data_IF_274923718332
#
_entry.id   IF_274923718332
#
_cell.length_a   1.000
_cell.length_b   1.000
_cell.length_c   1.000
_cell.angle_alpha   90.00
_cell.angle_beta   90.00
_cell.angle_gamma   90.00
#
_symmetry.space_group_name_H-M   'P 1'
#
loop_
_entity.id
_entity.type
_entity.pdbx_description
1 polymer ?
#
# COMPACT_ATOMS: atom_id res chain seq x y z
N UNK A 1 82.19 72.86 20.41
CA UNK A 1 80.95 73.83 20.33
C UNK A 1 81.33 75.44 21.44
N UNK A 2 81.43 74.63 22.79
CA UNK A 2 81.41 76.11 23.73
C UNK A 2 82.47 77.40 23.16
N UNK A 3 83.57 76.73 22.80
CA UNK A 3 84.96 77.52 22.80
C UNK A 3 84.41 78.68 21.34
N UNK A 4 83.92 78.26 20.16
CA UNK A 4 83.38 78.67 19.17
C UNK A 4 82.53 80.14 19.25
N UNK A 5 81.63 79.35 20.23
CA UNK A 5 80.13 80.43 20.21
C UNK A 5 81.31 81.85 21.77
N UNK A 6 81.63 81.03 22.41
CA UNK A 6 82.10 81.44 23.26
C UNK A 6 82.96 83.41 23.05
N UNK A 7 84.30 82.47 22.21
CA UNK A 7 84.87 83.72 20.86
C UNK A 7 84.24 84.25 20.14
N UNK A 8 83.03 84.20 19.86
CA UNK A 8 82.04 84.78 19.02
C UNK A 8 81.43 86.27 20.03
N UNK A 9 81.11 85.44 20.90
CA UNK A 9 79.96 86.13 21.95
C UNK A 9 81.17 87.56 22.26
N UNK A 10 82.20 87.30 22.89
CA UNK A 10 83.38 87.69 23.23
C UNK A 10 83.71 89.23 21.91
N UNK A 11 83.92 87.95 21.19
CA UNK A 11 84.30 89.50 19.68
C UNK A 11 83.13 90.11 19.48
N UNK A 12 81.60 90.08 20.23
CA UNK A 12 80.49 90.38 19.51
C UNK A 12 80.42 91.79 20.65
N UNK A 13 80.71 91.44 21.79
CA UNK A 13 80.68 92.16 23.15
C UNK A 13 81.52 93.22 23.00
N UNK A 14 83.16 93.24 22.72
CA UNK A 14 83.84 94.17 22.10
C UNK A 14 83.75 95.18 20.57
N UNK A 15 82.66 94.29 19.81
CA UNK A 15 82.41 95.50 19.00
C UNK A 15 81.25 95.97 19.27
N UNK A 16 80.14 95.84 20.21
CA UNK A 16 79.25 96.53 21.00
C UNK A 16 79.67 97.87 21.36
N UNK A 17 80.81 97.48 22.48
CA UNK A 17 81.63 98.23 23.81
C UNK A 17 82.28 99.46 23.04
N UNK A 18 82.60 98.92 21.86
CA UNK A 18 83.82 99.90 21.06
C UNK A 18 83.59 101.33 21.01
N UNK A 19 84.24 101.97 21.13
CA UNK A 19 84.22 103.46 21.08
C UNK A 19 83.96 104.13 19.64
N UNK A 20 82.67 105.11 19.44
CA UNK A 20 82.62 105.20 17.98
C UNK A 20 83.64 106.44 17.30
N UNK A 21 83.96 106.34 16.22
CA UNK A 21 84.68 107.30 15.84
C UNK A 21 83.73 108.58 15.48
N UNK A 22 83.68 109.99 15.51
CA UNK A 22 82.79 111.06 15.38
C UNK A 22 82.65 111.16 14.19
N UNK A 23 81.55 111.37 13.14
CA UNK A 23 80.84 111.65 12.15
C UNK A 23 81.29 110.73 11.18
N UNK A 24 81.15 109.64 11.38
CA UNK A 24 82.11 107.83 10.95
C UNK A 24 80.75 107.13 11.45
N UNK A 25 80.65 106.15 10.51
CA UNK A 25 80.16 104.75 11.14
C UNK A 25 81.23 103.83 11.75
N UNK A 26 82.51 104.50 11.68
CA UNK A 26 83.50 103.49 12.39
C UNK A 26 83.43 103.44 14.02
N UNK A 27 84.02 102.28 14.35
CA UNK A 27 84.38 102.06 15.75
C UNK A 27 86.15 101.76 16.13
N UNK A 28 86.55 102.39 17.36
CA UNK A 28 87.83 102.10 17.72
C UNK A 28 87.76 100.47 18.15
N UNK A 29 88.61 99.46 17.76
CA UNK A 29 88.41 98.09 18.83
C UNK A 29 89.63 97.52 18.93
N UNK A 30 89.97 97.42 20.30
CA UNK A 30 91.58 96.46 20.53
C UNK A 30 91.76 95.28 19.64
N UNK A 31 92.73 95.89 18.32
CA UNK A 31 92.82 94.79 17.90
C UNK A 31 93.75 93.97 17.66
N UNK A 32 94.59 93.52 18.86
CA UNK A 32 94.80 92.12 19.62
C UNK A 32 93.86 91.56 19.91
N UNK A 33 93.34 92.09 20.69
CA UNK A 33 92.11 91.27 21.24
C UNK A 33 91.27 90.63 20.35
N UNK A 34 90.76 91.20 18.95
CA UNK A 34 89.82 91.04 17.99
C UNK A 34 90.68 90.03 17.32
N UNK A 35 92.00 90.21 16.87
CA UNK A 35 92.80 89.07 16.18
C UNK A 35 93.12 88.00 17.24
N UNK A 36 93.12 87.90 18.44
CA UNK A 36 93.43 86.68 18.92
C UNK A 36 91.90 85.90 19.13
N UNK A 37 91.20 86.48 19.12
CA UNK A 37 89.26 85.52 19.12
C UNK A 37 89.50 85.47 17.72
N UNK A 38 89.71 85.65 16.33
CA UNK A 38 89.52 85.44 15.47
C UNK A 38 89.85 84.24 15.20
N UNK A 39 91.58 84.39 15.72
CA UNK A 39 92.51 83.10 15.48
C UNK A 39 91.96 81.62 16.29
N UNK A 40 91.15 82.01 17.87
CA UNK A 40 91.02 81.00 18.29
C UNK A 40 89.59 80.62 17.74
N UNK A 41 88.66 81.51 17.18
CA UNK A 41 87.48 81.14 16.07
C UNK A 41 88.20 80.18 14.94
N UNK A 42 89.32 80.58 14.31
CA UNK A 42 89.74 79.82 12.89
C UNK A 42 90.00 78.48 13.49
N UNK A 43 90.59 78.19 14.50
CA UNK A 43 91.39 77.44 15.28
C UNK A 43 90.16 75.93 16.18
N UNK A 44 89.12 76.50 16.23
CA UNK A 44 88.74 75.95 16.90
C UNK A 44 86.87 75.28 15.81
N UNK A 45 86.63 76.13 15.11
CA UNK A 45 85.75 75.81 13.78
C UNK A 45 86.04 75.08 12.65
N UNK A 46 87.29 74.64 12.73
CA UNK A 46 87.07 72.97 11.73
C UNK A 46 86.71 71.90 12.54
N UNK A 47 87.47 71.53 13.70
CA UNK A 47 87.14 70.49 14.96
C UNK A 47 85.64 70.60 14.92
N UNK A 48 84.79 71.72 15.40
CA UNK A 48 83.40 71.68 15.35
C UNK A 48 82.50 71.48 14.39
N UNK A 49 83.25 71.51 12.70
CA UNK A 49 82.36 71.51 11.75
C UNK A 49 83.08 69.86 11.36
N UNK A 50 83.92 69.39 11.46
CA UNK A 50 84.30 67.75 11.76
C UNK A 50 83.26 67.05 12.95
N UNK A 51 83.29 67.28 13.73
CA UNK A 51 82.26 66.81 14.59
C UNK A 51 80.79 66.26 14.32
N UNK A 52 80.24 67.92 13.74
CA UNK A 52 78.88 67.58 12.93
C UNK A 52 78.92 66.91 11.83
N UNK A 53 79.86 66.73 10.97
CA UNK A 53 79.76 65.97 10.32
C UNK A 53 79.83 64.57 10.72
N UNK A 54 80.63 64.17 11.32
CA UNK A 54 80.60 62.80 12.17
C UNK A 54 78.79 62.42 12.23
N UNK A 55 78.61 63.43 13.26
CA UNK A 55 77.27 63.32 13.35
C UNK A 55 76.08 62.87 12.21
N UNK A 56 76.45 63.73 11.45
CA UNK A 56 75.66 63.73 10.02
C UNK A 56 75.72 62.51 9.36
N UNK A 57 76.82 61.77 9.27
CA UNK A 57 77.40 60.75 8.84
C UNK A 57 76.41 59.24 9.66
N UNK A 58 76.80 59.36 10.94
CA UNK A 58 76.59 58.39 11.93
C UNK A 58 74.68 58.37 11.92
N UNK A 59 74.26 59.86 11.97
CA UNK A 59 72.57 59.23 11.13
C UNK A 59 72.90 59.04 9.84
N UNK A 60 72.98 59.23 8.83
CA UNK A 60 72.57 58.56 7.84
C UNK A 60 73.23 57.65 7.17
N UNK A 61 73.82 56.52 8.48
CA UNK A 61 74.56 54.99 8.42
C UNK A 61 72.79 54.79 9.10
N UNK A 62 72.81 54.96 10.74
CA UNK A 62 71.83 54.74 10.94
C UNK A 62 70.04 54.65 10.21
N UNK A 63 69.88 55.61 9.78
CA UNK A 63 68.95 55.59 8.84
C UNK A 63 68.86 54.58 7.96
N UNK A 64 69.93 54.45 7.18
CA UNK A 64 70.09 53.20 5.91
C UNK A 64 69.99 51.92 6.73
N UNK A 65 71.03 51.55 8.04
CA UNK A 65 70.38 50.72 8.71
C UNK A 65 68.91 50.60 9.24
N UNK A 66 68.53 51.59 9.45
CA UNK A 66 67.11 51.01 10.12
C UNK A 66 66.01 50.94 8.39
N UNK A 67 66.10 51.69 7.88
CA UNK A 67 65.56 51.16 6.36
C UNK A 67 65.58 49.70 5.63
N UNK A 68 66.85 49.39 5.45
CA UNK A 68 67.24 47.69 4.92
C UNK A 68 66.70 46.49 6.72
N UNK A 69 66.76 47.30 7.42
CA UNK A 69 66.50 46.15 8.88
C UNK A 69 65.15 46.28 8.54
N UNK A 70 64.17 47.03 8.13
CA UNK A 70 63.07 47.32 8.10
C UNK A 70 62.03 47.12 6.78
N UNK A 71 63.04 47.19 5.53
CA UNK A 71 62.55 46.11 4.68
C UNK A 71 62.79 44.57 5.00
N UNK A 72 63.73 43.98 5.43
CA UNK A 72 63.45 42.70 5.87
C UNK A 72 62.97 42.36 6.32
N UNK A 73 62.31 43.07 7.22
CA UNK A 73 61.20 42.76 8.86
C UNK A 73 60.26 42.18 7.88
N UNK A 74 59.38 43.29 6.58
CA UNK A 74 58.55 43.81 6.03
C UNK A 74 58.53 42.56 4.74
N UNK A 75 59.59 42.32 4.79
CA UNK A 75 60.04 40.89 3.45
C UNK A 75 59.79 39.77 3.88
N UNK A 76 59.69 39.85 5.41
CA UNK A 76 59.69 38.26 6.25
C UNK A 76 58.38 38.51 6.67
N UNK A 77 57.90 39.29 7.42
CA UNK A 77 56.06 39.16 7.91
C UNK A 77 55.36 39.02 6.43
N UNK A 78 55.94 39.74 5.38
CA UNK A 78 54.55 39.64 4.40
C UNK A 78 54.70 38.06 3.22
N UNK A 79 56.07 37.18 4.02
CA UNK A 79 56.69 35.97 3.53
C UNK A 79 55.95 34.89 4.24
N UNK A 80 55.75 34.89 5.79
CA UNK A 80 55.35 34.69 6.63
C UNK A 80 53.27 34.39 6.55
N UNK A 81 53.57 35.48 6.35
CA UNK A 81 51.58 36.00 6.15
C UNK A 81 51.51 34.97 5.27
N UNK A 82 51.85 35.20 3.99
CA UNK A 82 51.68 34.55 3.02
C UNK A 82 51.39 32.71 2.86
N UNK A 83 52.60 32.68 3.40
CA UNK A 83 53.19 31.25 3.96
C UNK A 83 51.75 30.23 5.08
N UNK A 84 51.43 31.59 6.00
CA UNK A 84 50.18 30.87 7.09
C UNK A 84 48.94 30.82 5.76
N UNK A 85 48.80 32.04 5.07
CA UNK A 85 47.46 31.59 4.47
C UNK A 85 47.44 30.85 3.54
N UNK A 86 48.37 30.64 2.91
CA UNK A 86 48.62 29.23 2.09
C UNK A 86 48.39 28.23 2.46
N UNK A 87 48.81 27.90 4.03
CA UNK A 87 48.54 26.52 4.94
C UNK A 87 47.37 26.67 5.30
N UNK A 88 46.41 27.73 5.25
CA UNK A 88 45.10 27.32 5.95
C UNK A 88 44.08 27.56 4.93
N UNK A 89 44.17 27.81 3.93
CA UNK A 89 43.39 27.38 2.47
C UNK A 89 44.03 26.28 2.36
N UNK A 90 44.58 25.84 2.08
CA UNK A 90 44.83 24.23 1.86
C UNK A 90 44.03 23.03 2.66
N UNK A 91 44.36 23.74 3.68
CA UNK A 91 43.94 22.73 5.09
C UNK A 91 41.94 23.20 5.34
N UNK A 92 41.55 24.27 4.62
CA UNK A 92 40.32 24.20 4.97
C UNK A 92 39.97 23.13 3.48
N UNK A 93 40.50 23.75 2.23
CA UNK A 93 40.12 22.81 1.31
C UNK A 93 39.99 21.57 1.23
N UNK A 94 41.37 20.90 2.26
CA UNK A 94 40.96 19.26 2.83
C UNK A 94 39.80 19.40 3.65
N UNK A 95 39.46 19.71 4.41
CA UNK A 95 38.45 19.77 5.42
C UNK A 95 36.94 19.80 4.62
N UNK A 96 36.93 20.39 3.49
CA UNK A 96 35.50 20.91 2.89
C UNK A 96 35.25 19.43 2.26
N UNK A 97 36.29 19.06 1.62
CA UNK A 97 36.64 17.86 0.62
C UNK A 97 35.93 16.22 1.03
N UNK A 98 36.78 16.60 2.36
CA UNK A 98 35.97 15.47 3.31
C UNK A 98 34.67 15.68 4.14
N UNK A 99 34.47 16.37 4.68
CA UNK A 99 33.03 16.63 5.07
C UNK A 99 32.16 16.55 4.40
N UNK A 100 32.09 16.88 3.07
CA UNK A 100 31.57 16.62 1.76
C UNK A 100 31.42 15.17 1.48
N UNK A 101 32.79 14.63 1.03
CA UNK A 101 32.92 12.53 1.19
C UNK A 101 31.80 12.35 2.12
N UNK A 102 32.36 12.91 3.37
CA UNK A 102 31.08 12.12 4.37
C UNK A 102 29.79 12.17 4.47
N UNK A 103 30.02 13.64 4.00
CA UNK A 103 28.51 13.73 4.24
C UNK A 103 27.29 12.90 2.83
N UNK A 104 28.01 13.12 1.69
CA UNK A 104 27.62 11.92 0.55
C UNK A 104 27.38 10.51 0.51
N UNK A 105 28.77 9.76 1.78
CA UNK A 105 28.47 8.61 2.23
C UNK A 105 27.40 8.45 2.96
N UNK A 106 27.29 9.29 3.95
CA UNK A 106 26.22 9.17 4.79
C UNK A 106 24.68 9.40 4.05
N UNK A 107 24.63 10.03 3.32
CA UNK A 107 23.15 10.45 2.36
C UNK A 107 23.33 8.76 1.81
N UNK A 108 24.49 8.54 1.01
CA UNK A 108 23.83 7.31 0.20
C UNK A 108 23.50 5.91 1.40
N UNK A 109 24.40 5.83 2.41
CA UNK A 109 24.13 4.92 3.54
C UNK A 109 22.61 4.90 4.34
N UNK A 110 22.17 6.24 4.42
CA UNK A 110 20.56 6.68 4.42
C UNK A 110 19.75 6.72 3.81
N UNK A 111 20.25 6.71 2.28
CA UNK A 111 18.99 5.82 1.30
C UNK A 111 19.39 4.56 0.82
N UNK A 112 19.89 3.84 0.87
CA UNK A 112 20.34 2.29 1.26
C UNK A 112 19.10 1.77 2.04
N UNK A 113 19.45 2.20 3.41
CA UNK A 113 18.66 1.90 4.57
C UNK A 113 17.40 1.81 4.26
N UNK A 114 17.01 3.27 3.96
CA UNK A 114 15.22 3.79 3.87
C UNK A 114 14.49 2.44 3.05
N UNK A 115 15.66 2.07 1.95
CA UNK A 115 14.95 1.82 0.33
C UNK A 115 14.91 -0.28 1.32
N UNK A 116 16.34 -0.63 1.98
CA UNK A 116 16.26 -1.71 2.07
C UNK A 116 14.47 -2.20 3.29
N UNK A 117 14.05 -0.83 4.24
CA UNK A 117 13.36 -0.72 5.24
C UNK A 117 11.70 -0.81 4.39
N UNK A 118 12.24 -0.02 3.52
CA UNK A 118 10.55 -0.05 2.55
C UNK A 118 10.61 -1.07 1.91
N UNK A 119 11.60 -2.04 1.42
CA UNK A 119 11.38 -3.30 0.75
C UNK A 119 11.11 -4.06 1.74
N UNK A 120 11.47 -4.75 2.73
CA UNK A 120 11.18 -5.49 4.51
C UNK A 120 9.67 -5.26 4.17
N UNK A 121 9.20 -3.72 4.29
CA UNK A 121 7.84 -3.71 5.25
C UNK A 121 6.62 -4.06 3.61
N UNK A 122 6.77 -3.49 2.15
CA UNK A 122 6.63 -4.21 1.12
C UNK A 122 6.34 -5.57 1.84
N UNK A 123 7.22 -6.34 1.62
CA UNK A 123 7.38 -8.01 1.69
C UNK A 123 6.54 -8.47 2.54
N UNK A 124 6.70 -7.79 3.59
CA UNK A 124 6.01 -8.44 4.90
C UNK A 124 4.48 -7.87 4.67
N UNK A 125 3.79 -6.93 4.38
CA UNK A 125 2.65 -5.92 3.36
C UNK A 125 1.88 -7.40 2.82
N UNK A 126 3.05 -7.63 1.75
CA UNK A 126 2.64 -8.67 0.82
C UNK A 126 2.06 -9.99 1.24
N UNK A 127 2.86 -11.04 2.24
CA UNK A 127 2.90 -12.02 3.08
C UNK A 127 1.48 -12.04 3.73
N UNK A 128 1.04 -10.68 4.57
CA UNK A 128 0.15 -10.37 5.31
C UNK A 128 -1.34 -10.28 4.19
N UNK A 129 -1.69 -9.62 3.24
CA UNK A 129 -2.44 -9.87 2.45
C UNK A 129 -2.54 -11.16 2.04
N UNK A 130 -1.65 -11.92 2.05
CA UNK A 130 -1.15 -13.36 0.76
C UNK A 130 -1.92 -14.56 1.98
N UNK A 131 -1.37 -13.85 3.65
CA UNK A 131 -2.48 -15.07 4.41
C UNK A 131 -4.13 -14.86 4.81
N UNK A 132 -4.09 -13.51 4.85
CA UNK A 132 -5.59 -12.62 5.28
C UNK A 132 -6.57 -13.63 3.71
N UNK A 133 -5.97 -13.17 2.48
CA UNK A 133 -6.84 -13.72 1.46
C UNK A 133 -6.76 -15.60 1.51
N UNK A 134 -6.12 -16.11 1.55
CA UNK A 134 -6.21 -17.71 2.20
C UNK A 134 -7.02 -17.70 3.16
N UNK A 135 -7.19 -17.15 4.40
CA UNK A 135 -8.37 -17.47 5.59
C UNK A 135 -9.68 -17.19 5.14
N UNK A 136 -9.67 -15.84 4.41
CA UNK A 136 -10.90 -15.44 4.00
C UNK A 136 -11.24 -16.27 2.83
N UNK A 137 -10.70 -17.12 2.20
CA UNK A 137 -11.27 -17.78 0.83
C UNK A 137 -11.90 -19.33 1.93
N UNK A 138 -11.02 -19.51 2.41
CA UNK A 138 -11.06 -20.91 3.69
C UNK A 138 -12.47 -20.68 4.33
N UNK A 139 -12.51 -19.95 4.92
CA UNK A 139 -14.04 -19.26 5.53
C UNK A 139 -15.00 -18.86 4.64
N UNK A 140 -14.27 -18.53 3.51
CA UNK A 140 -16.22 -18.52 3.13
C UNK A 140 -16.32 -19.82 2.21
N UNK A 141 -15.62 -20.80 2.12
CA UNK A 141 -15.62 -21.90 1.81
C UNK A 141 -16.43 -22.68 2.47
N UNK A 142 -15.76 -22.78 3.83
CA UNK A 142 -17.17 -22.98 5.09
C UNK A 142 -17.95 -22.65 5.21
N UNK A 143 -18.21 -21.38 5.21
CA UNK A 143 -19.52 -20.72 5.37
C UNK A 143 -20.34 -21.32 3.93
N UNK A 144 -20.30 -21.57 3.07
CA UNK A 144 -20.99 -21.84 2.12
C UNK A 144 -21.18 -23.25 1.90
N UNK A 145 -20.38 -23.99 1.85
CA UNK A 145 -20.64 -25.98 2.89
C UNK A 145 -21.47 -26.18 3.76
N UNK A 146 -21.47 -25.03 4.50
CA UNK A 146 -22.18 -24.68 5.82
C UNK A 146 -23.91 -24.80 5.73
N UNK A 147 -23.56 -23.47 4.83
CA UNK A 147 -25.02 -23.10 3.91
C UNK A 147 -26.04 -24.11 3.43
N UNK A 148 -24.92 -24.70 2.27
CA UNK A 148 -25.45 -25.57 1.48
C UNK A 148 -26.04 -26.94 2.23
N UNK A 149 -25.38 -27.49 3.75
CA UNK A 149 -25.87 -28.65 4.21
C UNK A 149 -27.45 -28.36 5.41
N UNK A 150 -27.41 -27.16 5.74
CA UNK A 150 -28.56 -26.51 6.41
C UNK A 150 -29.89 -26.27 5.22
N UNK A 151 -29.73 -26.10 4.32
CA UNK A 151 -30.48 -25.87 2.82
C UNK A 151 -30.99 -27.21 2.15
N UNK A 152 -30.25 -28.24 2.66
CA UNK A 152 -30.58 -29.67 2.04
C UNK A 152 -30.93 -30.36 3.32
N UNK A 153 -30.73 -30.35 4.39
CA UNK A 153 -30.92 -30.67 5.86
C UNK A 153 -32.49 -30.02 6.30
N UNK A 154 -33.00 -29.10 5.60
CA UNK A 154 -34.10 -28.28 5.74
C UNK A 154 -35.13 -28.87 4.81
N UNK A 155 -34.65 -29.13 3.54
CA UNK A 155 -35.43 -29.57 2.33
C UNK A 155 -36.01 -30.47 2.90
N UNK A 156 -34.85 -31.51 3.27
CA UNK A 156 -35.28 -32.99 3.58
C UNK A 156 -36.35 -33.55 4.74
N UNK A 157 -35.84 -32.32 5.75
CA UNK A 157 -36.93 -32.13 7.26
C UNK A 157 -38.39 -31.35 6.61
N UNK A 158 -38.70 -30.54 5.71
CA UNK A 158 -39.35 -30.14 4.96
C UNK A 158 -40.56 -31.42 3.85
N UNK A 159 -39.58 -32.13 3.71
CA UNK A 159 -40.26 -33.08 2.64
C UNK A 159 -40.86 -34.22 3.54
N UNK A 160 -40.02 -34.91 4.59
CA UNK A 160 -40.39 -35.47 5.75
C UNK A 160 -41.73 -35.17 6.10
N UNK A 161 -41.82 -33.64 6.42
CA UNK A 161 -43.07 -33.12 7.35
C UNK A 161 -44.17 -33.22 6.31
N UNK A 162 -43.77 -32.79 4.83
CA UNK A 162 -45.01 -32.95 3.83
C UNK A 162 -45.64 -34.15 3.83
N UNK A 163 -44.67 -35.46 3.65
CA UNK A 163 -45.24 -36.55 3.29
C UNK A 163 -45.77 -37.16 4.90
N UNK A 164 -45.54 -36.99 5.88
CA UNK A 164 -46.20 -36.96 7.30
C UNK A 164 -47.49 -36.60 7.11
N UNK A 165 -47.91 -35.41 7.04
CA UNK A 165 -48.53 -34.58 6.65
C UNK A 165 -49.68 -35.26 5.86
N UNK A 166 -48.99 -35.34 5.01
CA UNK A 166 -49.90 -36.21 3.64
C UNK A 166 -50.71 -37.58 4.24
N UNK A 167 -50.10 -38.33 4.44
CA UNK A 167 -50.43 -39.32 5.99
C UNK A 167 -51.16 -39.35 6.46
N UNK A 168 -51.20 -38.56 7.36
CA UNK A 168 -51.94 -38.40 8.28
C UNK A 168 -53.28 -37.92 7.95
N UNK A 169 -53.61 -36.92 7.03
CA UNK A 169 -54.59 -36.22 6.01
C UNK A 169 -55.02 -37.74 5.36
N UNK A 170 -54.81 -38.40 4.93
CA UNK A 170 -55.53 -39.74 4.21
C UNK A 170 -55.77 -40.41 5.41
N UNK A 171 -55.35 -40.88 6.75
CA UNK A 171 -55.59 -41.56 7.61
C UNK A 171 -56.71 -41.05 8.41
N UNK A 172 -56.75 -39.70 8.17
CA UNK A 172 -58.00 -38.56 8.62
C UNK A 172 -59.28 -38.59 8.33
N UNK A 173 -59.07 -38.34 6.54
CA UNK A 173 -60.42 -38.80 5.42
C UNK A 173 -60.72 -40.41 5.07
N UNK A 174 -59.63 -41.25 5.44
CA UNK A 174 -59.87 -42.48 5.61
C UNK A 174 -61.09 -43.07 6.85
N UNK A 175 -60.79 -42.04 8.01
CA UNK A 175 -61.72 -42.32 9.27
C UNK A 175 -63.25 -41.22 9.60
N UNK A 176 -62.70 -40.73 8.15
CA UNK A 176 -64.43 -39.92 7.91
C UNK A 176 -65.60 -40.80 7.92
N UNK A 177 -66.56 -40.33 8.74
CA UNK A 177 -67.93 -41.43 8.39
C UNK A 177 -68.04 -41.33 7.29
N UNK A 178 -68.32 -40.13 6.50
CA UNK A 178 -68.80 -40.09 4.76
C UNK A 178 -67.82 -41.33 3.96
N UNK A 179 -66.79 -41.50 4.26
CA UNK A 179 -65.93 -42.61 3.31
C UNK A 179 -66.21 -43.50 3.61
N UNK A 180 -66.28 -44.18 4.96
CA UNK A 180 -66.81 -45.61 5.47
C UNK A 180 -67.94 -45.77 4.91
N UNK A 181 -68.84 -45.02 5.03
CA UNK A 181 -70.82 -45.11 4.48
C UNK A 181 -70.39 -45.29 2.85
N UNK A 182 -68.88 -44.41 2.31
CA UNK A 182 -69.37 -44.42 0.65
C UNK A 182 -68.77 -46.07 0.65
N UNK A 183 -67.61 -46.93 1.25
CA UNK A 183 -67.13 -48.06 1.00
C UNK A 183 -68.03 -49.08 1.30
N UNK A 184 -68.83 -49.12 2.31
CA UNK A 184 -69.76 -50.06 2.59
C UNK A 184 -70.90 -49.89 1.80
N UNK A 185 -71.36 -48.81 0.95
CA UNK A 185 -72.21 -48.66 -0.19
C UNK A 185 -71.60 -49.41 -0.91
N UNK A 186 -70.61 -49.14 -1.31
CA UNK A 186 -70.08 -49.46 -3.15
C UNK A 186 -70.02 -50.63 -2.71
N UNK A 187 -69.28 -51.27 -1.33
CA UNK A 187 -69.23 -53.32 -1.48
C UNK A 187 -70.73 -54.11 -1.53
N UNK A 188 -71.35 -53.36 -0.81
CA UNK A 188 -72.83 -53.81 -1.07
C UNK A 188 -73.42 -53.45 -2.64
N UNK A 189 -73.08 -52.43 -3.28
CA UNK A 189 -73.52 -52.36 -4.71
C UNK A 189 -72.40 -53.19 -5.58
N UNK A 190 -71.72 -53.29 -5.55
CA UNK A 190 -71.12 -54.78 -5.93
C UNK A 190 -71.95 -56.13 -5.86
N UNK A 191 -71.53 -56.19 -4.17
CA UNK A 191 -72.26 -57.31 -4.18
C UNK A 191 -73.78 -57.58 -4.53
N UNK A 192 -74.34 -56.65 -4.40
CA UNK A 192 -75.80 -56.95 -5.04
C UNK A 192 -76.14 -57.09 -7.18
N UNK A 193 -75.07 -56.43 -7.00
CA UNK A 193 -74.48 -55.98 -8.76
C UNK A 193 -74.14 -57.68 -9.09
N UNK A 194 -73.03 -58.25 -8.62
CA UNK A 194 -72.93 -59.68 -8.38
C UNK A 194 -74.18 -60.96 -8.35
N UNK A 195 -74.79 -60.73 -6.96
CA UNK A 195 -76.48 -61.16 -6.94
C UNK A 195 -77.12 -61.32 -7.93
N UNK A 196 -77.87 -60.19 -8.65
CA UNK A 196 -78.38 -59.80 -9.45
C UNK A 196 -77.77 -60.42 -10.80
N UNK A 197 -76.50 -60.50 -11.17
CA UNK A 197 -76.43 -61.30 -12.32
C UNK A 197 -75.91 -62.31 -12.29
N UNK A 198 -75.49 -63.37 -11.17
CA UNK A 198 -75.97 -64.91 -11.16
C UNK A 198 -77.36 -64.87 -11.07
N UNK A 199 -78.61 -64.41 -10.34
CA UNK A 199 -80.03 -64.46 -10.63
C UNK A 199 -80.38 -64.47 -11.83
N UNK A 200 -79.65 -63.92 -13.05
CA UNK A 200 -80.65 -63.52 -14.13
C UNK A 200 -79.43 -64.61 -15.13
N UNK A 201 -78.44 -64.82 -14.64
CA UNK A 201 -78.15 -66.09 -15.67
C UNK A 201 -79.14 -67.16 -14.99
N UNK A 202 -79.03 -67.82 -13.70
CA UNK A 202 -80.02 -68.62 -13.58
C UNK A 202 -81.57 -68.59 -14.04
N UNK A 203 -82.51 -67.26 -14.26
CA UNK A 203 -83.24 -67.20 -14.51
C UNK A 203 -83.37 -67.95 -16.12
N UNK A 204 -82.09 -67.05 -17.02
CA UNK A 204 -81.67 -67.41 -18.36
C UNK A 204 -82.03 -68.58 -18.74
N UNK A 205 -81.12 -69.57 -17.76
CA UNK A 205 -80.82 -71.17 -17.63
C UNK A 205 -82.12 -71.93 -17.57
N UNK A 206 -83.14 -71.16 -16.50
CA UNK A 206 -84.18 -71.59 -16.40
C UNK A 206 -85.07 -71.78 -17.76
N UNK A 207 -84.58 -70.30 -18.03
CA UNK A 207 -86.11 -70.18 -19.32
C UNK A 207 -85.21 -71.02 -20.45
N UNK A 208 -84.26 -70.73 -20.96
CA UNK A 208 -83.80 -71.90 -21.78
C UNK A 208 -84.16 -73.66 -21.41
N UNK A 209 -83.98 -74.07 -20.54
CA UNK A 209 -84.75 -75.12 -20.12
C UNK A 209 -86.13 -75.86 -20.35
N UNK A 210 -86.74 -74.45 -19.82
CA UNK A 210 -88.23 -74.88 -20.52
C UNK A 210 -88.53 -74.69 -21.40
N UNK A 211 -88.05 -73.91 -22.06
CA UNK A 211 -87.56 -73.46 -23.91
C UNK A 211 -87.49 -74.89 -24.52
N UNK A 212 -86.82 -75.51 -24.00
CA UNK A 212 -86.01 -77.09 -24.33
C UNK A 212 -87.16 -77.94 -24.33
N UNK A 213 -87.95 -78.09 -23.00
CA UNK A 213 -88.77 -79.22 -22.94
C UNK A 213 -90.06 -78.76 -23.46
N UNK A 214 -90.78 -77.40 -23.54
CA UNK A 214 -91.30 -76.76 -24.51
C UNK A 214 -90.97 -77.98 -26.09
N UNK A 215 -90.13 -77.78 -26.85
CA UNK A 215 -89.44 -78.11 -27.70
C UNK A 215 -89.68 -79.58 -28.02
N UNK A 216 -89.52 -80.45 -26.93
CA UNK A 216 -89.45 -81.70 -26.65
C UNK A 216 -90.91 -82.23 -26.68
N UNK A 217 -91.45 -81.54 -26.27
CA UNK A 217 -93.20 -81.94 -26.05
C UNK A 217 -93.70 -81.43 -27.57
N UNK A 218 -93.29 -81.23 -28.33
CA UNK A 218 -93.80 -80.50 -29.78
C UNK A 218 -93.40 -81.37 -30.41
N UNK A 219 -92.28 -81.64 -30.35
CA UNK A 219 -91.03 -83.39 -31.06
C UNK A 219 -92.00 -84.76 -31.11
N UNK A 220 -92.23 -85.05 -29.48
CA UNK A 220 -93.53 -86.23 -28.79
C UNK A 220 -94.56 -86.34 -29.56
N UNK A 221 -95.04 -84.69 -29.30
CA UNK A 221 -96.44 -84.10 -30.09
C UNK A 221 -96.45 -84.35 -31.79
N UNK A 222 -95.45 -84.20 -32.72
CA UNK A 222 -95.02 -84.62 -34.13
C UNK A 222 -94.72 -86.22 -34.08
N UNK A 223 -94.29 -86.71 -33.30
CA UNK A 223 -93.98 -88.32 -33.34
C UNK A 223 -95.05 -88.78 -33.12
N UNK A 224 -95.91 -88.76 -32.01
CA UNK A 224 -96.80 -89.34 -31.68
C UNK A 224 -97.85 -89.13 -32.86
N UNK A 225 -98.43 -88.00 -33.84
CA UNK A 225 -98.85 -87.70 -35.25
C UNK A 225 -98.53 -88.04 -36.18
N UNK A 226 -97.17 -88.30 -36.41
CA UNK A 226 -96.48 -89.94 -37.42
C UNK A 226 -96.86 -91.05 -37.21
N UNK A 227 -96.91 -91.20 -35.91
CA UNK A 227 -96.69 -92.56 -35.66
C UNK A 227 -98.41 -93.08 -35.63
N UNK A 228 -99.67 -92.31 -35.75
CA UNK A 228 -100.90 -92.20 -36.02
C UNK A 228 -101.01 -92.43 -37.51
N UNK A 229 -100.26 -91.67 -38.51
CA UNK A 229 -100.23 -91.43 -39.53
C UNK A 229 -99.14 -92.52 -40.26
N UNK A 230 -98.66 -93.26 -39.85
CA UNK A 230 -97.86 -95.00 -39.76
C UNK A 230 -98.98 -95.84 -39.60
N UNK A 231 -99.63 -95.75 -38.69
CA UNK A 231 -100.59 -96.75 -37.71
C UNK A 231 -101.74 -96.98 -38.88
N UNK A 232 -102.32 -95.74 -39.17
CA UNK A 232 -103.30 -95.87 -40.09
C UNK A 232 -102.88 -96.21 -41.90
N UNK A 233 -101.54 -96.29 -42.10
CA UNK A 233 -100.68 -96.35 -43.24
C UNK A 233 -100.78 -98.21 -43.69
N UNK A 234 -100.80 -98.79 -41.84
CA UNK A 234 -100.69 -99.65 -41.79
C UNK A 234 -102.33 -100.79 -41.65
N UNK A 235 -103.10 -99.88 -40.85
CA UNK A 235 -104.44 -100.80 -40.96
C UNK A 235 -105.14 -100.40 -42.06
N UNK A 236 -104.92 -99.75 -43.33
CA UNK A 236 -105.63 -98.71 -44.58
C UNK A 236 -105.48 -99.96 -45.33
N UNK A 237 -104.68 -100.79 -45.08
CA UNK A 237 -104.29 -102.23 -46.32
C UNK A 237 -104.78 -103.67 -46.12
N UNK A 238 -106.38 -103.79 -46.06
CA UNK A 238 -107.11 -104.95 -45.65
C UNK A 238 -108.56 -104.94 -45.94
N UNK A 239 -109.38 -104.81 -46.80
CA UNK A 239 -110.83 -105.00 -47.04
C UNK A 239 -111.70 -104.88 -45.63
N UNK A 240 -112.55 -103.48 -45.79
CA UNK A 240 -114.14 -103.88 -45.86
C UNK A 240 -115.24 -104.55 -45.35
N UNK A 241 -116.00 -103.48 -44.59
CA UNK A 241 -117.13 -103.71 -45.06
C UNK A 241 -118.72 -102.80 -44.81
N UNK A 242 -119.44 -102.30 -45.63
CA UNK A 242 -120.71 -101.35 -45.49
C UNK A 242 -121.06 -101.75 -44.44
N UNK A 243 -122.68 -101.00 -43.66
CA UNK A 243 -123.86 -100.67 -43.40
C UNK A 243 -123.35 -99.47 -42.64
N UNK A 244 -125.07 -98.95 -42.72
CA UNK A 244 -125.83 -97.82 -42.79
C UNK A 244 -125.93 -97.66 -40.94
N UNK A 245 -126.10 -97.07 -39.56
CA UNK A 245 -127.25 -95.69 -40.06
C UNK A 245 -126.52 -94.79 -39.07
#
# INVERSE_FOLDING_TARGET
>A
MYRVFEALDELGAIVEEARGVPMTAGCVVPRGDVLELIDDIKDAIPGELDDAQDVLDARDALLREAKEHHETVIGQSNADAEQTLSHARNEADRLLADAKSQADRMVAEARNHAEQTVGEAREEAARTLANAKREQESTVARAKAEADRLVDSGNASYDKAVQEGIKEQQRLVAQTEVVQAANAESTRLIDAAHAEADRLRGECDIYVDNKLAEFEDYLNGTLRSVGRGRHQLRTGAGTHDYVQR
#
